data_IF_625413117493
#
_entry.id   IF_625413117493
#
_cell.length_a   1.000
_cell.length_b   1.000
_cell.length_c   1.000
_cell.angle_alpha   90.00
_cell.angle_beta   90.00
_cell.angle_gamma   90.00
#
_symmetry.space_group_name_H-M   'P 1'
#
loop_
_entity.id
_entity.type
_entity.pdbx_description
1 polymer ?
#
# COMPACT_ATOMS: atom_id res chain seq x y z
N UNK A 1 -50.58 19.03 11.50
CA UNK A 1 -49.45 19.51 10.63
C UNK A 1 -48.15 19.37 10.94
N UNK A 2 -47.76 20.39 11.97
CA UNK A 2 -46.28 20.91 12.72
C UNK A 2 -45.47 19.36 12.40
N UNK A 3 -45.83 18.10 13.32
CA UNK A 3 -45.12 17.03 13.14
C UNK A 3 -44.76 16.30 12.14
N UNK A 4 -45.72 16.17 10.87
CA UNK A 4 -45.77 15.66 9.41
C UNK A 4 -44.34 16.10 8.78
N UNK A 5 -44.40 17.81 8.86
CA UNK A 5 -43.07 18.71 8.87
C UNK A 5 -41.96 18.10 8.86
N UNK A 6 -41.89 18.35 10.56
CA UNK A 6 -40.48 17.67 11.08
C UNK A 6 -40.00 16.45 10.30
N UNK A 7 -41.22 15.32 10.11
CA UNK A 7 -40.51 13.73 9.46
C UNK A 7 -39.92 13.93 8.62
N UNK A 8 -40.86 14.81 7.89
CA UNK A 8 -40.03 15.16 6.37
C UNK A 8 -38.77 15.69 6.15
N UNK A 9 -38.48 16.58 6.96
CA UNK A 9 -37.35 17.49 6.82
C UNK A 9 -35.98 16.33 7.38
N UNK A 10 -36.14 15.54 8.20
CA UNK A 10 -35.37 14.81 8.73
C UNK A 10 -35.22 13.00 7.72
N UNK A 11 -35.73 13.06 7.20
CA UNK A 11 -35.78 12.03 5.79
C UNK A 11 -35.16 13.16 4.71
N UNK A 12 -35.66 13.63 4.22
CA UNK A 12 -34.39 14.70 3.28
C UNK A 12 -32.88 15.03 3.81
N UNK A 13 -32.71 14.92 4.84
CA UNK A 13 -31.07 15.29 5.14
C UNK A 13 -30.25 14.16 5.00
N UNK A 14 -30.98 13.00 5.48
CA UNK A 14 -30.17 11.11 5.20
C UNK A 14 -30.12 10.94 3.77
N UNK A 15 -30.63 11.11 2.99
CA UNK A 15 -30.23 11.23 1.22
C UNK A 15 -29.04 11.51 0.79
N UNK A 16 -28.21 12.57 1.67
CA UNK A 16 -27.52 13.12 0.71
C UNK A 16 -25.98 12.72 1.01
N UNK A 17 -26.01 11.97 1.77
CA UNK A 17 -24.43 11.03 2.39
C UNK A 17 -24.04 9.75 1.17
N UNK A 18 -24.90 9.83 0.24
CA UNK A 18 -24.13 8.62 -0.73
C UNK A 18 -23.70 9.28 -1.89
N UNK A 19 -23.79 10.61 -2.40
CA UNK A 19 -23.21 11.09 -3.79
C UNK A 19 -21.38 11.54 -3.36
N UNK A 20 -21.43 11.47 -2.60
CA UNK A 20 -19.78 12.37 -2.20
C UNK A 20 -18.71 11.26 -2.31
N UNK A 21 -18.66 9.85 -2.30
CA UNK A 21 -17.51 8.98 -2.34
C UNK A 21 -17.02 8.56 -4.25
N UNK A 22 -15.98 8.77 -4.03
CA UNK A 22 -14.80 9.29 -5.61
C UNK A 22 -14.88 7.53 -6.36
N UNK A 23 -15.67 6.43 -5.68
CA UNK A 23 -15.70 5.48 -5.23
C UNK A 23 -15.15 4.74 -7.12
N UNK A 24 -16.42 5.84 -7.94
CA UNK A 24 -16.13 5.51 -9.22
C UNK A 24 -15.60 6.40 -10.33
N UNK A 25 -15.17 7.85 -9.35
CA UNK A 25 -14.46 8.53 -10.20
C UNK A 25 -12.95 8.04 -10.75
N UNK A 26 -12.62 8.29 -12.06
CA UNK A 26 -10.96 7.66 -12.97
C UNK A 26 -10.28 8.66 -12.36
N UNK A 27 -9.33 8.17 -12.15
CA UNK A 27 -7.98 8.50 -11.75
C UNK A 27 -8.03 9.39 -13.01
N UNK A 28 -7.82 10.91 -12.98
CA UNK A 28 -6.93 11.66 -13.96
C UNK A 28 -5.71 10.75 -14.94
N UNK A 29 -5.65 10.73 -16.96
CA UNK A 29 -4.37 10.33 -16.96
C UNK A 29 -4.49 9.19 -17.26
N UNK A 30 -4.93 8.19 -16.85
CA UNK A 30 -5.42 6.80 -16.97
C UNK A 30 -5.96 6.38 -18.72
N UNK A 31 -4.69 6.01 -19.19
CA UNK A 31 -5.41 5.70 -20.83
C UNK A 31 -6.74 4.65 -20.27
N UNK A 32 -7.78 4.90 -20.85
CA UNK A 32 -8.91 4.08 -20.90
C UNK A 32 -9.07 3.37 -22.86
N UNK A 33 -9.97 2.36 -22.63
CA UNK A 33 -10.30 1.53 -23.81
C UNK A 33 -11.64 2.26 -24.14
N UNK A 34 -12.13 1.95 -25.47
CA UNK A 34 -13.83 2.22 -25.77
C UNK A 34 -15.19 2.12 -24.53
N UNK A 35 -14.34 1.07 -23.75
CA UNK A 35 -15.86 0.79 -23.18
C UNK A 35 -15.14 1.49 -21.73
N UNK A 36 -14.88 2.37 -21.79
CA UNK A 36 -14.09 3.37 -20.32
C UNK A 36 -13.64 2.26 -19.53
N UNK A 37 -12.39 0.90 -19.61
CA UNK A 37 -12.11 0.41 -18.94
C UNK A 37 -10.24 0.76 -18.68
N UNK A 38 -9.28 0.71 -17.50
CA UNK A 38 -8.25 1.03 -17.85
C UNK A 38 -7.52 0.55 -18.87
N UNK A 39 -6.96 0.60 -19.63
CA UNK A 39 -6.48 0.15 -21.04
C UNK A 39 -4.54 -0.20 -20.60
N UNK A 40 -4.71 -1.75 -19.96
CA UNK A 40 -3.54 -1.80 -19.96
C UNK A 40 -2.16 -2.24 -20.51
N UNK A 41 -2.46 -1.97 -22.43
CA UNK A 41 -1.44 -2.10 -23.11
C UNK A 41 -1.18 -0.77 -23.28
N UNK A 42 -1.80 0.26 -22.79
CA UNK A 42 -1.08 1.84 -23.08
C UNK A 42 0.19 2.02 -22.74
N UNK A 43 1.34 2.67 -23.04
CA UNK A 43 2.44 3.04 -22.39
C UNK A 43 2.65 3.33 -21.01
N UNK A 44 3.72 2.71 -20.70
CA UNK A 44 3.81 3.23 -18.95
C UNK A 44 4.18 4.63 -18.89
N UNK A 45 3.22 5.20 -17.98
CA UNK A 45 2.73 6.89 -17.58
C UNK A 45 4.22 7.14 -17.01
N UNK A 46 4.98 8.47 -18.14
CA UNK A 46 6.39 9.29 -17.83
C UNK A 46 6.39 10.38 -17.22
N UNK A 47 7.23 10.53 -16.17
CA UNK A 47 7.18 12.45 -15.25
C UNK A 47 7.75 13.04 -16.46
N UNK A 48 7.41 14.02 -16.27
CA UNK A 48 7.74 15.51 -16.89
C UNK A 48 9.59 15.01 -17.47
N UNK A 49 10.50 14.11 -16.39
CA UNK A 49 11.51 14.13 -16.87
C UNK A 49 12.24 12.93 -17.40
N UNK A 50 11.02 12.24 -17.79
CA UNK A 50 10.91 10.90 -18.58
C UNK A 50 11.35 9.61 -18.17
N UNK A 51 11.45 9.86 -16.61
CA UNK A 51 11.41 8.69 -16.37
C UNK A 51 10.01 8.07 -15.57
N UNK A 52 9.78 6.67 -15.51
CA UNK A 52 8.24 6.00 -15.26
C UNK A 52 7.92 6.90 -14.26
N UNK A 53 6.52 7.10 -14.52
CA UNK A 53 6.03 7.79 -12.70
C UNK A 53 5.50 6.67 -11.90
N UNK A 54 5.81 6.55 -11.26
CA UNK A 54 5.16 6.18 -9.91
C UNK A 54 3.78 6.15 -8.96
N UNK A 55 3.89 7.80 -9.16
CA UNK A 55 3.11 8.43 -8.38
C UNK A 55 1.64 8.25 -7.66
N UNK A 56 1.24 6.78 -8.14
CA UNK A 56 -0.12 6.28 -7.64
C UNK A 56 -0.04 5.74 -6.46
N UNK A 57 -1.09 5.25 -6.38
CA UNK A 57 -1.59 3.92 -5.50
C UNK A 57 -1.25 2.95 -5.34
N UNK A 58 -0.67 2.38 -4.54
CA UNK A 58 0.00 0.87 -4.95
C UNK A 58 -0.53 -0.30 -3.63
N UNK A 59 -1.22 -1.41 -3.82
CA UNK A 59 -1.40 -2.13 -3.45
C UNK A 59 -0.51 -3.44 -3.42
N UNK A 60 -0.29 -4.53 -2.85
CA UNK A 60 0.23 -5.47 -2.56
C UNK A 60 -0.68 -6.45 -3.18
N UNK A 61 -0.66 -7.20 -4.11
CA UNK A 61 -1.41 -8.51 -4.70
C UNK A 61 -0.95 -10.01 -4.56
N UNK A 62 -1.23 -10.84 -3.99
CA UNK A 62 -1.23 -12.13 -3.41
C UNK A 62 -0.75 -12.90 -4.66
N UNK A 63 0.51 -13.64 -5.38
CA UNK A 63 0.90 -14.59 -6.75
C UNK A 63 -0.16 -15.05 -7.07
N UNK A 64 -1.12 -15.99 -5.33
CA UNK A 64 -2.26 -16.48 -6.33
C UNK A 64 -3.53 -16.19 -6.05
N UNK A 65 -4.96 -16.25 -6.47
CA UNK A 65 -6.01 -15.83 -5.77
C UNK A 65 -6.47 -16.72 -4.96
N UNK A 66 -6.64 -16.52 -3.63
CA UNK A 66 -7.08 -17.09 -2.19
C UNK A 66 -8.57 -17.58 -2.72
N UNK A 67 -9.21 -18.97 -2.76
CA UNK A 67 -10.57 -19.11 -2.58
C UNK A 67 -11.21 -18.53 -1.56
N UNK A 68 -11.79 -17.47 -1.83
CA UNK A 68 -12.78 -16.73 -0.94
C UNK A 68 -12.20 -15.55 0.10
N UNK A 69 -12.97 -14.20 0.07
CA UNK A 69 -12.60 -13.24 0.14
C UNK A 69 -12.56 -13.04 1.69
N UNK A 70 -13.48 -13.55 2.45
CA UNK A 70 -13.16 -13.81 3.81
C UNK A 70 -12.26 -14.70 4.76
N UNK A 71 -11.72 -15.44 3.78
CA UNK A 71 -10.34 -16.39 4.37
C UNK A 71 -9.21 -15.47 4.75
N UNK A 72 -9.24 -14.28 5.50
CA UNK A 72 -8.62 -13.28 5.45
C UNK A 72 -7.28 -13.69 6.80
N UNK A 73 -6.69 -15.01 6.53
CA UNK A 73 -5.22 -14.97 7.21
C UNK A 73 -4.31 -14.47 6.44
N UNK A 74 -4.16 -13.01 6.19
CA UNK A 74 -2.58 -12.87 5.88
C UNK A 74 -1.84 -13.55 6.70
N UNK A 75 -1.01 -14.62 6.28
CA UNK A 75 0.23 -15.13 7.22
C UNK A 75 1.22 -13.55 6.04
N UNK A 76 1.54 -12.88 6.49
CA UNK A 76 2.46 -11.96 5.75
C UNK A 76 3.80 -12.61 5.43
N UNK A 77 3.58 -13.66 5.25
CA UNK A 77 4.69 -14.57 5.03
C UNK A 77 5.17 -14.68 3.59
N UNK A 78 6.13 -13.94 2.82
CA UNK A 78 6.69 -13.62 1.54
C UNK A 78 6.24 -14.18 0.77
N UNK A 79 6.36 -15.70 1.15
CA UNK A 79 6.02 -17.23 0.17
C UNK A 79 4.85 -16.82 -0.17
N UNK A 80 3.77 -15.97 0.10
CA UNK A 80 2.29 -15.77 -0.44
C UNK A 80 2.34 -14.99 -1.55
N UNK A 81 3.42 -14.31 -1.95
CA UNK A 81 3.93 -12.83 -2.90
C UNK A 81 4.92 -13.63 -3.92
N UNK A 82 5.85 -14.37 -3.66
CA UNK A 82 6.76 -15.46 -4.52
C UNK A 82 6.25 -15.88 -5.51
N UNK A 83 6.67 -16.03 -6.51
CA UNK A 83 6.61 -16.64 -8.23
C UNK A 83 6.55 -18.06 -7.49
N UNK A 84 6.28 -19.02 -8.80
CA UNK A 84 6.12 -20.46 -8.22
C UNK A 84 7.94 -21.23 -8.50
N UNK A 85 7.75 -22.25 -7.22
CA UNK A 85 9.50 -22.47 -7.13
C UNK A 85 10.48 -21.59 -6.96
N UNK A 86 10.08 -20.08 -6.81
CA UNK A 86 11.36 -19.38 -5.65
C UNK A 86 11.55 -19.56 -4.10
N UNK A 87 12.26 -19.90 -4.02
CA UNK A 87 13.11 -19.45 -2.16
C UNK A 87 13.82 -18.72 -2.15
N UNK A 88 14.05 -18.18 -0.73
CA UNK A 88 14.33 -17.21 0.15
C UNK A 88 15.81 -17.26 0.27
N UNK A 89 16.41 -16.17 -0.59
CA UNK A 89 17.90 -16.50 -0.40
C UNK A 89 18.29 -16.13 1.13
N UNK A 90 17.78 -16.89 1.72
CA UNK A 90 18.52 -16.82 3.39
C UNK A 90 19.95 -16.33 3.26
N UNK A 91 20.22 -15.21 4.32
CA UNK A 91 21.79 -15.51 5.26
C UNK A 91 21.21 -16.29 6.41
N UNK A 92 22.68 -17.35 6.69
CA UNK A 92 21.62 -18.54 7.57
C UNK A 92 22.01 -17.74 8.85
N UNK A 93 22.34 -16.88 9.34
CA UNK A 93 22.29 -15.78 10.98
C UNK A 93 20.15 -15.39 10.64
N UNK A 94 20.40 -15.36 9.54
CA UNK A 94 18.60 -14.34 8.89
C UNK A 94 17.56 -15.50 8.55
N UNK A 95 17.87 -16.34 8.84
CA UNK A 95 16.93 -17.50 8.80
C UNK A 95 16.79 -17.81 9.98
N UNK A 96 17.65 -18.10 11.00
CA UNK A 96 17.98 -18.62 12.51
C UNK A 96 17.03 -17.24 13.01
N UNK A 97 17.21 -16.44 13.10
CA UNK A 97 16.46 -15.34 13.62
C UNK A 97 14.72 -15.27 13.11
N UNK A 98 14.59 -15.30 11.85
CA UNK A 98 12.99 -15.72 11.40
C UNK A 98 12.55 -16.97 12.52
N UNK A 99 12.91 -18.08 12.22
CA UNK A 99 12.30 -19.11 12.38
C UNK A 99 12.34 -18.97 14.01
N UNK A 100 13.09 -18.16 15.15
CA UNK A 100 13.56 -17.98 16.21
C UNK A 100 11.88 -16.83 16.73
N UNK A 101 11.59 -16.08 15.98
CA UNK A 101 11.22 -14.72 16.19
C UNK A 101 9.17 -15.90 15.54
N UNK A 102 9.02 -16.65 14.65
CA UNK A 102 8.05 -17.26 14.45
C UNK A 102 7.96 -18.24 15.70
N UNK A 103 8.78 -18.86 16.23
CA UNK A 103 8.38 -19.99 17.37
C UNK A 103 8.38 -18.83 18.59
N UNK A 104 8.57 -17.69 18.54
CA UNK A 104 8.05 -16.94 19.84
C UNK A 104 7.20 -15.35 19.67
N UNK A 105 6.03 -16.24 18.59
CA UNK A 105 4.89 -15.03 18.14
C UNK A 105 5.09 -13.48 17.77
N UNK A 106 6.79 -13.39 17.37
CA UNK A 106 7.04 -12.59 16.61
C UNK A 106 8.25 -11.34 17.87
N UNK A 107 8.27 -12.16 18.78
CA UNK A 107 9.52 -11.65 20.20
C UNK A 107 10.72 -11.01 19.54
N UNK A 108 11.16 -9.44 19.52
CA UNK A 108 12.22 -8.98 19.06
C UNK A 108 12.23 -8.24 17.76
N UNK A 109 10.99 -8.10 17.32
CA UNK A 109 10.31 -7.27 16.57
C UNK A 109 10.85 -5.97 16.92
N UNK A 110 10.63 -5.06 15.45
CA UNK A 110 11.18 -2.92 15.94
C UNK A 110 10.20 -2.99 16.76
N UNK A 111 8.56 -3.28 16.24
CA UNK A 111 7.79 -2.86 16.28
C UNK A 111 7.13 -3.25 17.92
N UNK A 112 7.77 -3.79 18.40
CA UNK A 112 8.28 -3.98 20.33
C UNK A 112 8.55 -2.75 20.90
N UNK A 113 9.65 -2.14 20.03
CA UNK A 113 10.37 -1.09 20.74
C UNK A 113 9.56 0.49 19.90
N UNK A 114 8.30 0.71 19.44
CA UNK A 114 7.62 1.65 18.93
C UNK A 114 8.32 1.93 17.68
N UNK A 115 9.20 1.11 16.78
CA UNK A 115 9.76 1.42 15.77
C UNK A 115 8.75 0.45 14.63
N UNK A 116 9.01 1.38 13.46
CA UNK A 116 8.26 0.96 12.43
C UNK A 116 8.49 -0.29 12.21
N UNK A 117 7.34 -1.41 11.53
CA UNK A 117 8.11 -2.44 11.39
C UNK A 117 9.30 -2.58 9.70
N UNK A 118 9.60 -3.22 9.81
CA UNK A 118 11.06 -3.85 8.45
C UNK A 118 10.28 -3.80 7.39
N UNK A 119 11.20 -3.69 5.77
CA UNK A 119 10.57 -3.95 4.62
C UNK A 119 11.47 -6.32 4.40
N UNK A 120 10.83 -6.71 4.34
CA UNK A 120 9.46 -7.10 3.51
C UNK A 120 8.08 -6.91 4.43
N UNK A 121 7.84 -6.71 5.37
CA UNK A 121 7.11 -7.20 7.48
C UNK A 121 5.53 -5.92 6.12
N UNK A 122 6.62 -4.49 6.38
CA UNK A 122 5.82 -3.21 6.06
C UNK A 122 5.10 -3.49 4.74
N UNK A 123 5.78 -4.25 3.92
CA UNK A 123 5.13 -3.76 2.64
C UNK A 123 4.21 -5.10 2.36
N UNK A 124 4.03 -5.77 3.04
CA UNK A 124 2.54 -7.46 2.93
C UNK A 124 1.76 -6.81 3.73
N UNK A 125 1.35 -6.47 4.12
CA UNK A 125 0.33 -5.30 5.12
C UNK A 125 -0.72 -4.90 3.63
N UNK A 126 -1.79 -5.79 3.82
CA UNK A 126 -2.44 -5.33 2.57
C UNK A 126 -3.37 -4.39 2.53
N UNK A 127 -2.23 -3.45 3.35
CA UNK A 127 -3.09 -1.71 2.92
C UNK A 127 -2.16 -1.20 2.00
N UNK A 128 -3.16 -0.08 0.88
CA UNK A 128 -2.73 0.40 0.06
C UNK A 128 -1.38 1.74 0.55
N UNK A 129 -0.64 1.82 -0.28
CA UNK A 129 0.54 3.03 -0.01
C UNK A 129 0.76 3.68 -0.97
N UNK A 130 0.50 5.62 -1.44
CA UNK A 130 1.23 5.62 -2.23
C UNK A 130 2.56 6.60 -2.44
N UNK A 131 3.12 6.21 -3.92
CA UNK A 131 4.49 6.98 -3.47
C UNK A 131 4.31 8.45 -4.48
N UNK A 132 5.11 9.25 -3.88
CA UNK A 132 5.15 10.53 -4.69
C UNK A 132 6.54 11.02 -4.83
N UNK A 133 6.88 10.63 -6.71
CA UNK A 133 7.71 11.31 -7.32
C UNK A 133 8.08 13.15 -7.11
N UNK A 134 8.98 13.64 -6.85
CA UNK A 134 9.31 15.11 -6.65
C UNK A 134 10.65 15.56 -7.65
N UNK A 135 11.42 16.18 -7.95
CA UNK A 135 12.75 16.10 -8.42
C UNK A 135 13.75 16.13 -7.15
N UNK A 136 14.38 15.16 -6.76
CA UNK A 136 15.49 15.64 -5.74
C UNK A 136 15.21 14.64 -4.99
N UNK A 137 13.58 13.81 -4.45
CA UNK A 137 13.22 13.36 -3.74
C UNK A 137 11.64 12.40 -3.94
N UNK A 138 11.65 10.89 -3.30
CA UNK A 138 10.57 10.41 -3.44
C UNK A 138 9.97 9.88 -2.03
N UNK A 139 8.87 10.17 -1.80
CA UNK A 139 8.00 9.76 -0.73
C UNK A 139 7.70 8.55 -0.85
N UNK A 140 7.43 7.53 0.06
CA UNK A 140 6.24 6.72 0.14
C UNK A 140 5.59 6.81 1.15
N UNK A 141 4.25 6.76 1.02
CA UNK A 141 3.55 7.50 2.22
C UNK A 141 2.48 6.05 2.84
N UNK A 142 2.70 6.09 3.98
CA UNK A 142 1.28 4.07 4.21
C UNK A 142 0.73 4.46 4.69
N UNK A 143 -0.42 3.84 4.57
CA UNK A 143 -2.15 4.13 5.64
C UNK A 143 -1.58 3.47 6.62
N UNK A 144 -1.29 1.86 6.62
CA UNK A 144 -0.56 1.34 7.83
C UNK A 144 0.59 2.33 8.48
N UNK A 145 -0.24 2.33 9.88
CA UNK A 145 0.96 2.80 11.15
C UNK A 145 1.44 4.92 10.92
N UNK A 146 0.41 5.38 9.85
CA UNK A 146 0.62 6.92 9.41
C UNK A 146 2.01 7.14 9.14
N UNK A 147 3.29 6.43 8.70
CA UNK A 147 4.63 6.85 8.64
C UNK A 147 5.07 6.44 7.69
N UNK A 148 5.27 7.47 7.06
CA UNK A 148 6.34 7.74 5.50
C UNK A 148 7.57 7.35 5.29
N UNK A 149 8.35 6.94 4.06
CA UNK A 149 9.75 6.94 3.77
C UNK A 149 10.16 8.02 2.54
N UNK A 150 11.11 8.67 3.18
CA UNK A 150 12.15 9.47 2.23
C UNK A 150 12.87 8.85 1.83
N UNK A 151 13.18 8.93 0.57
CA UNK A 151 14.56 8.48 -0.80
C UNK A 151 14.96 10.02 -1.38
N UNK A 152 15.60 10.71 -0.89
CA UNK A 152 16.25 11.48 -1.40
C UNK A 152 16.46 11.18 -2.50
N UNK A 153 17.16 11.58 -4.19
CA UNK A 153 17.28 11.14 -5.35
C UNK A 153 17.80 11.92 -5.72
N UNK A 154 18.35 13.11 -5.31
CA UNK A 154 19.26 14.68 -5.54
C UNK A 154 20.96 14.23 -5.47
N UNK A 155 21.22 12.85 -5.62
CA UNK A 155 22.77 12.72 -5.70
C UNK A 155 23.27 12.79 -4.44
N UNK A 156 22.78 13.48 -3.19
CA UNK A 156 23.27 13.50 -1.70
C UNK A 156 23.97 12.25 -1.10
N UNK A 157 24.63 11.79 -0.41
CA UNK A 157 25.69 10.55 -0.04
C UNK A 157 23.93 10.31 1.06
N UNK A 158 24.35 8.84 1.44
CA UNK A 158 23.47 8.62 2.48
C UNK A 158 23.94 8.45 3.89
N UNK A 159 23.18 9.11 4.66
CA UNK A 159 23.43 9.59 6.14
C UNK A 159 24.62 8.14 6.82
N UNK A 160 25.54 8.76 7.66
CA UNK A 160 26.61 7.89 8.17
C UNK A 160 25.36 6.72 8.82
N UNK A 161 24.78 7.11 9.72
CA UNK A 161 23.49 7.20 10.65
C UNK A 161 22.47 6.57 10.34
N UNK A 162 21.69 5.49 10.47
CA UNK A 162 20.51 4.84 9.49
C UNK A 162 19.37 4.78 10.68
N UNK A 163 18.40 6.26 10.90
CA UNK A 163 17.41 5.64 11.73
C UNK A 163 16.60 4.77 10.52
N UNK A 164 15.74 3.82 11.64
CA UNK A 164 14.70 3.23 11.35
C UNK A 164 13.80 4.03 10.71
N UNK A 165 13.25 3.87 9.74
CA UNK A 165 12.26 4.62 9.13
C UNK A 165 11.56 3.54 8.50
#
# INVERSE_FOLDING_TARGET
MKKLLSLLGVTWLSFQMGLAQWVNYPTPGVPQTKDGKPDLSAPTPKTADGKVDLSEIWQIVAAKPKPSEYEYKPSQDLENYMADGATIPWQPWAEALWRKRRESSGAGQPSERCLPPGVPHEVLIPLPFRMVQLPGITFILREEFNHFRQIFTDGRPHRKERNPT
#
